data_IF_660602600382
#
_entry.id   IF_660602600382
#
_cell.length_a   1.000
_cell.length_b   1.000
_cell.length_c   1.000
_cell.angle_alpha   90.00
_cell.angle_beta   90.00
_cell.angle_gamma   90.00
#
_symmetry.space_group_name_H-M   'P 1'
#
loop_
_entity.id
_entity.type
_entity.pdbx_description
1 polymer ?
#
# COMPACT_ATOMS: atom_id res chain seq x y z
N UNK A 1 -21.11 -70.37 -25.74
CA UNK A 1 -20.65 -69.29 -24.76
C UNK A 1 -19.43 -68.70 -25.71
N UNK A 2 -20.18 -66.97 -26.07
CA UNK A 2 -19.59 -66.25 -26.84
C UNK A 2 -18.47 -65.42 -25.84
N UNK A 3 -17.34 -65.28 -25.82
CA UNK A 3 -16.81 -64.53 -24.39
C UNK A 3 -16.57 -62.82 -25.18
N UNK A 4 -17.31 -61.40 -25.04
CA UNK A 4 -16.87 -60.53 -25.28
C UNK A 4 -15.91 -60.17 -24.98
N UNK A 5 -14.87 -59.43 -25.85
CA UNK A 5 -13.25 -58.84 -25.43
C UNK A 5 -14.26 -57.39 -25.21
N UNK A 6 -14.12 -56.71 -24.34
CA UNK A 6 -14.00 -55.59 -24.01
C UNK A 6 -12.54 -54.53 -24.41
N UNK A 7 -12.76 -53.86 -25.63
CA UNK A 7 -11.90 -53.01 -26.06
C UNK A 7 -11.61 -51.82 -25.62
N UNK A 8 -10.66 -51.61 -24.39
CA UNK A 8 -10.75 -50.47 -23.50
C UNK A 8 -9.22 -49.45 -25.00
N UNK A 9 -10.55 -48.47 -24.98
CA UNK A 9 -9.93 -46.96 -26.22
C UNK A 9 -8.87 -46.19 -24.73
N UNK A 10 -7.51 -46.18 -24.75
CA UNK A 10 -6.86 -45.09 -24.28
C UNK A 10 -6.92 -44.16 -24.51
N UNK A 11 -7.58 -43.00 -24.66
CA UNK A 11 -7.58 -41.82 -25.10
C UNK A 11 -6.37 -40.82 -24.98
N UNK A 12 -5.24 -40.85 -25.87
CA UNK A 12 -4.00 -39.96 -25.77
C UNK A 12 -4.87 -38.72 -25.65
N UNK A 13 -4.56 -37.48 -24.38
CA UNK A 13 -4.53 -36.14 -24.38
C UNK A 13 -3.27 -35.97 -24.90
N UNK A 14 -3.44 -35.55 -26.00
CA UNK A 14 -2.19 -34.27 -26.25
C UNK A 14 -2.27 -33.16 -25.99
N UNK A 15 -1.40 -32.15 -25.11
CA UNK A 15 -1.68 -31.13 -24.81
C UNK A 15 -0.55 -30.23 -25.39
N UNK A 16 -2.12 -29.32 -26.03
CA UNK A 16 -1.70 -28.63 -27.15
C UNK A 16 -0.69 -27.72 -26.42
N UNK A 17 0.47 -27.33 -26.54
CA UNK A 17 1.19 -26.46 -25.98
C UNK A 17 1.42 -25.00 -27.31
N UNK A 18 0.71 -23.76 -26.60
CA UNK A 18 0.84 -22.75 -27.16
C UNK A 18 2.27 -22.28 -27.20
N UNK A 19 2.88 -21.98 -28.51
CA UNK A 19 4.04 -21.49 -28.05
C UNK A 19 3.69 -20.24 -28.30
N UNK A 20 3.96 -19.04 -27.02
CA UNK A 20 3.97 -17.40 -27.83
C UNK A 20 5.23 -17.40 -28.36
N UNK A 21 5.23 -16.94 -29.25
CA UNK A 21 6.47 -16.39 -30.29
C UNK A 21 6.73 -14.80 -29.77
N UNK A 22 7.75 -15.19 -28.01
CA UNK A 22 8.06 -13.31 -27.62
C UNK A 22 9.71 -13.46 -29.08
N UNK A 23 9.04 -12.35 -30.09
CA UNK A 23 9.89 -11.34 -30.57
C UNK A 23 10.32 -10.50 -29.71
N UNK A 24 11.88 -10.93 -29.45
CA UNK A 24 12.85 -9.78 -28.91
C UNK A 24 13.16 -8.83 -29.79
N UNK A 25 12.89 -7.75 -29.77
CA UNK A 25 13.36 -6.79 -30.52
C UNK A 25 14.68 -5.84 -29.43
N UNK A 26 15.62 -6.57 -29.55
CA UNK A 26 16.67 -6.04 -29.37
C UNK A 26 16.83 -4.44 -29.51
N UNK A 27 16.48 -3.63 -29.31
CA UNK A 27 16.12 -2.08 -28.86
C UNK A 27 17.44 -2.07 -27.79
N UNK A 28 18.55 -1.89 -27.38
CA UNK A 28 19.19 -1.53 -26.39
C UNK A 28 18.80 0.25 -26.15
N UNK A 29 17.90 0.01 -25.10
CA UNK A 29 17.93 1.52 -24.60
C UNK A 29 18.01 1.26 -23.13
N UNK A 30 18.92 1.82 -22.19
CA UNK A 30 19.55 1.74 -20.94
C UNK A 30 18.44 2.10 -20.29
N UNK A 31 16.79 1.33 -19.85
CA UNK A 31 16.31 1.85 -19.00
C UNK A 31 16.49 2.27 -17.63
N UNK A 32 17.04 3.51 -17.37
CA UNK A 32 16.98 3.92 -15.74
C UNK A 32 15.99 3.00 -14.96
N UNK A 33 16.11 2.84 -14.24
CA UNK A 33 14.92 1.59 -13.60
C UNK A 33 14.32 3.13 -12.97
N UNK A 34 13.33 3.13 -12.96
CA UNK A 34 12.27 4.22 -12.09
C UNK A 34 12.33 4.15 -11.21
N UNK A 35 13.09 4.61 -9.87
CA UNK A 35 12.31 4.53 -8.85
C UNK A 35 11.51 5.17 -8.30
N UNK A 36 10.42 4.72 -7.65
CA UNK A 36 8.97 4.71 -7.78
C UNK A 36 9.33 5.65 -5.98
N UNK A 37 8.88 7.04 -6.16
CA UNK A 37 9.16 8.07 -4.79
C UNK A 37 7.90 7.79 -3.86
N UNK A 38 7.67 7.06 -3.03
CA UNK A 38 6.72 6.84 -2.28
C UNK A 38 6.61 6.72 -0.81
N UNK A 39 5.95 7.72 -0.28
CA UNK A 39 5.64 7.62 1.13
C UNK A 39 5.62 6.00 1.94
N UNK A 40 5.78 6.03 3.17
CA UNK A 40 5.33 4.70 3.82
C UNK A 40 4.19 5.11 4.64
N UNK A 41 2.80 4.31 4.05
CA UNK A 41 1.51 4.33 4.88
C UNK A 41 1.71 3.76 6.60
N UNK A 42 0.95 4.63 7.56
CA UNK A 42 0.99 3.84 8.72
C UNK A 42 -0.32 3.95 9.63
N UNK A 43 -1.19 3.24 10.39
CA UNK A 43 -2.18 3.76 10.93
C UNK A 43 -2.09 4.54 12.06
N UNK A 44 -3.09 5.89 12.34
CA UNK A 44 -2.81 6.81 12.94
C UNK A 44 -3.93 7.00 14.04
N UNK A 45 -4.08 5.96 14.71
CA UNK A 45 -5.00 5.13 15.62
C UNK A 45 -4.74 4.91 16.55
N UNK A 46 -5.13 5.05 18.13
CA UNK A 46 -5.03 4.24 19.03
C UNK A 46 -5.62 2.95 19.19
N UNK A 47 -4.46 2.08 19.77
CA UNK A 47 -4.97 0.44 19.92
C UNK A 47 -6.45 0.60 20.77
N UNK A 48 -6.84 1.78 21.74
CA UNK A 48 -7.76 1.95 22.63
C UNK A 48 -9.23 2.38 21.47
N UNK A 49 -8.95 3.06 20.89
CA UNK A 49 -9.75 3.76 19.73
C UNK A 49 -10.45 3.03 19.21
N UNK A 50 -9.07 1.74 18.36
CA UNK A 50 -9.55 1.31 17.19
C UNK A 50 -10.83 -0.34 17.92
N UNK A 51 -10.19 -0.56 18.94
CA UNK A 51 -10.66 -1.50 20.20
C UNK A 51 -11.79 -1.71 20.15
N UNK A 52 -12.65 0.22 21.06
CA UNK A 52 -13.95 0.83 20.67
C UNK A 52 -14.77 0.43 19.61
N UNK A 53 -13.89 0.95 18.52
CA UNK A 53 -15.22 1.18 17.23
C UNK A 53 -15.08 -0.43 16.78
N UNK A 54 -14.28 -1.41 16.79
CA UNK A 54 -14.13 -2.62 15.81
C UNK A 54 -15.34 -3.68 17.16
N UNK A 55 -15.33 -3.26 18.42
CA UNK A 55 -15.61 -4.34 19.55
C UNK A 55 -14.78 -5.38 19.89
N UNK A 56 -13.15 -4.66 20.01
CA UNK A 56 -12.73 -5.89 20.54
C UNK A 56 -11.53 -5.79 21.42
N UNK A 57 -10.29 -6.36 21.95
CA UNK A 57 -10.17 -6.20 23.16
C UNK A 57 -9.12 -5.24 22.63
N UNK A 58 -8.29 -4.44 23.55
CA UNK A 58 -7.09 -3.59 22.64
C UNK A 58 -5.95 -4.99 22.65
N UNK A 59 -5.52 -5.17 22.97
CA UNK A 59 -4.58 -6.09 22.46
C UNK A 59 -4.52 -6.59 20.88
N UNK A 60 -5.79 -7.11 20.83
CA UNK A 60 -6.03 -7.58 18.96
C UNK A 60 -6.16 -6.44 18.23
N UNK A 61 -6.99 -5.29 18.81
CA UNK A 61 -6.51 -3.70 17.93
C UNK A 61 -5.20 -2.99 17.72
N UNK A 62 -4.44 -3.82 18.77
CA UNK A 62 -3.15 -3.81 18.61
C UNK A 62 -2.01 -4.06 17.50
N UNK A 63 -2.58 -5.51 17.69
CA UNK A 63 -2.61 -6.42 16.04
C UNK A 63 -2.73 -6.37 15.02
N UNK A 64 -4.07 -5.66 15.52
CA UNK A 64 -4.42 -5.21 13.75
C UNK A 64 -3.39 -4.16 13.46
N UNK A 65 -3.05 -3.12 14.01
CA UNK A 65 -2.54 -2.03 13.69
C UNK A 65 -0.89 -2.67 13.19
N UNK A 66 -0.59 -3.84 14.15
CA UNK A 66 0.62 -4.25 13.62
C UNK A 66 0.62 -4.49 12.17
N UNK A 67 0.40 -5.43 12.10
CA UNK A 67 -0.14 -6.65 11.04
C UNK A 67 -0.24 -5.30 9.63
N UNK A 68 -1.35 -3.95 9.70
CA UNK A 68 -1.86 -3.59 8.73
C UNK A 68 -0.17 -2.18 8.18
N UNK A 69 -0.11 -2.04 9.52
CA UNK A 69 1.18 -1.16 9.78
C UNK A 69 2.71 -1.61 8.56
N UNK A 70 3.15 -3.04 9.02
CA UNK A 70 4.06 -3.66 8.51
C UNK A 70 3.60 -4.00 6.87
N UNK A 71 2.21 -4.07 6.57
CA UNK A 71 1.79 -4.57 5.65
C UNK A 71 2.43 -2.84 4.30
N UNK A 72 1.48 -1.67 5.09
CA UNK A 72 1.94 -0.53 4.45
C UNK A 72 3.00 -0.40 4.44
N UNK A 73 3.79 -0.12 5.32
CA UNK A 73 5.05 0.27 5.75
C UNK A 73 6.11 -0.17 4.76
N UNK A 74 6.24 -1.80 5.13
CA UNK A 74 7.40 -2.48 4.33
C UNK A 74 7.01 -2.79 3.48
N UNK A 75 5.77 -3.47 3.13
CA UNK A 75 5.81 -4.37 1.96
C UNK A 75 4.84 -3.45 1.23
N UNK A 76 4.58 -2.13 1.06
CA UNK A 76 4.23 -1.61 0.57
C UNK A 76 2.59 -1.99 -0.30
N UNK A 77 1.81 -2.13 0.64
CA UNK A 77 0.10 -2.73 0.59
C UNK A 77 -0.47 -0.73 0.76
N UNK A 78 -1.64 -1.12 -0.30
CA UNK A 78 -2.19 -0.13 0.32
C UNK A 78 -3.67 -0.58 0.93
N UNK A 79 -4.34 0.42 1.83
CA UNK A 79 -5.31 -0.11 2.45
C UNK A 79 -5.99 -1.14 2.37
N UNK A 80 -6.67 -0.74 1.23
CA UNK A 80 -7.65 -2.24 0.66
C UNK A 80 -6.98 -3.29 0.58
N UNK A 81 -5.65 -3.02 0.25
CA UNK A 81 -5.05 -4.56 0.19
C UNK A 81 -4.99 -5.08 1.55
N UNK A 82 -4.36 -4.20 2.65
CA UNK A 82 -4.07 -4.76 3.83
C UNK A 82 -5.35 -5.00 4.57
N UNK A 83 -5.71 -4.62 4.63
CA UNK A 83 -7.69 -4.80 4.82
C UNK A 83 -8.42 -6.24 4.23
N UNK A 84 -7.94 -6.76 3.28
CA UNK A 84 -8.26 -7.69 2.85
C UNK A 84 -7.38 -8.79 3.16
N UNK A 85 -5.95 -8.69 3.70
CA UNK A 85 -5.29 -9.86 4.32
C UNK A 85 -5.78 -9.35 5.82
N UNK A 86 -5.75 -8.73 6.45
CA UNK A 86 -6.80 -8.45 7.83
C UNK A 86 -8.01 -9.37 7.80
N UNK A 87 -9.09 -9.36 7.15
CA UNK A 87 -9.95 -10.59 7.46
C UNK A 87 -9.33 -11.93 6.91
N UNK A 88 -8.39 -11.96 6.50
CA UNK A 88 -7.76 -13.45 6.33
C UNK A 88 -7.39 -13.64 7.69
N UNK A 89 -6.78 -12.54 8.26
CA UNK A 89 -5.58 -13.38 9.80
C UNK A 89 -6.64 -12.76 11.01
N UNK A 90 -7.88 -12.42 10.87
CA UNK A 90 -8.92 -12.50 11.69
C UNK A 90 -10.38 -13.68 11.22
N UNK A 91 -10.13 -14.43 10.67
CA UNK A 91 -10.53 -15.22 10.21
C UNK A 91 -9.40 -16.83 10.69
N UNK A 92 -8.10 -16.66 10.60
CA UNK A 92 -7.55 -17.81 10.75
C UNK A 92 -6.80 -17.67 12.55
N UNK A 93 -7.23 -16.74 13.09
CA UNK A 93 -6.09 -16.68 14.44
C UNK A 93 -7.43 -16.29 15.32
N UNK A 94 -8.13 -14.99 14.82
CA UNK A 94 -8.41 -13.81 15.34
C UNK A 94 -7.27 -12.90 15.51
N UNK A 95 -6.52 -12.49 14.72
CA UNK A 95 -5.21 -11.53 15.25
C UNK A 95 -4.44 -11.98 16.68
N UNK A 96 -4.80 -13.56 17.25
CA UNK A 96 -3.42 -14.13 17.88
C UNK A 96 -2.10 -14.12 17.52
N UNK A 97 -1.56 -14.14 17.49
CA UNK A 97 -0.35 -14.79 17.28
C UNK A 97 0.07 -16.00 17.99
N UNK A 98 -0.61 -15.98 18.91
CA UNK A 98 0.21 -17.09 19.91
C UNK A 98 -1.55 -18.80 19.69
N UNK A 99 -2.07 -17.67 18.37
CA UNK A 99 -2.96 -19.52 18.02
C UNK A 99 -2.30 -20.64 17.35
N UNK A 100 -2.75 -21.33 17.91
CA UNK A 100 -2.03 -22.78 18.08
C UNK A 100 -3.34 -23.87 17.36
N UNK A 101 -2.92 -24.38 16.12
CA UNK A 101 -3.97 -26.16 15.72
C UNK A 101 -2.56 -26.74 15.86
N UNK A 102 -2.91 -27.51 16.87
CA UNK A 102 -1.70 -28.47 17.10
C UNK A 102 -2.30 -30.54 16.12
N UNK A 103 -3.26 -30.46 16.21
CA UNK A 103 -3.81 -31.08 15.24
C UNK A 103 -3.19 -31.25 13.48
N UNK A 104 -3.77 -30.15 13.33
CA UNK A 104 -3.35 -29.55 11.55
C UNK A 104 -2.12 -29.51 11.75
N UNK A 105 -0.93 -29.39 12.87
CA UNK A 105 0.39 -28.67 12.82
C UNK A 105 0.60 -27.05 12.51
N UNK A 106 -0.51 -26.07 12.45
CA UNK A 106 -0.31 -25.35 12.46
C UNK A 106 -0.70 -23.81 13.35
N UNK A 107 0.53 -22.82 13.20
CA UNK A 107 0.09 -21.94 14.28
C UNK A 107 0.49 -20.52 13.55
N UNK A 108 0.04 -18.92 14.27
CA UNK A 108 0.28 -17.61 14.51
C UNK A 108 -1.08 -16.80 13.47
N UNK A 109 -0.58 -15.74 13.29
CA UNK A 109 -1.74 -14.79 12.79
C UNK A 109 -2.75 -15.61 11.24
N UNK A 110 -1.60 -16.05 10.56
CA UNK A 110 -2.19 -16.98 9.03
C UNK A 110 -2.05 -17.96 9.40
N UNK A 111 -1.88 -18.72 11.04
CA UNK A 111 -1.84 -20.55 10.87
C UNK A 111 -1.19 -20.87 9.91
N UNK A 112 0.19 -20.79 9.62
CA UNK A 112 1.44 -21.52 9.13
C UNK A 112 1.44 -23.12 9.16
N UNK A 113 1.93 -23.70 8.32
CA UNK A 113 2.03 -24.79 8.51
C UNK A 113 3.33 -25.26 9.43
N UNK A 114 3.44 -26.40 9.75
CA UNK A 114 5.39 -27.22 10.15
C UNK A 114 5.38 -26.61 11.75
N UNK A 115 3.91 -25.66 12.73
CA UNK A 115 4.54 -25.60 13.84
C UNK A 115 4.57 -27.09 14.66
N UNK A 116 3.83 -27.84 14.96
CA UNK A 116 4.18 -29.21 15.83
C UNK A 116 4.04 -29.85 15.10
N UNK A 117 3.59 -30.62 13.64
CA UNK A 117 4.14 -31.11 12.66
C UNK A 117 4.10 -30.48 11.25
N UNK A 118 4.11 -31.57 10.23
CA UNK A 118 4.60 -31.48 9.11
C UNK A 118 3.81 -31.69 8.22
N UNK A 119 2.15 -32.23 8.34
CA UNK A 119 0.94 -32.59 7.32
C UNK A 119 0.51 -32.12 6.66
N UNK A 120 0.23 -30.54 6.70
CA UNK A 120 -0.24 -29.68 5.85
C UNK A 120 0.86 -28.36 6.09
N UNK A 121 2.87 -29.27 5.29
CA UNK A 121 3.57 -28.80 5.31
C UNK A 121 4.29 -27.97 6.35
N UNK A 122 5.44 -27.05 5.76
CA UNK A 122 6.93 -26.64 6.66
C UNK A 122 7.04 -25.24 6.31
N UNK A 123 5.97 -24.30 6.65
CA UNK A 123 6.20 -22.92 6.55
C UNK A 123 6.53 -21.95 7.47
N UNK A 124 6.82 -22.97 8.83
CA UNK A 124 7.50 -22.16 9.49
C UNK A 124 8.73 -22.63 9.41
N UNK A 125 9.51 -23.43 8.54
CA UNK A 125 11.01 -23.50 8.57
C UNK A 125 11.38 -22.34 8.23
N UNK A 126 10.73 -21.37 7.31
CA UNK A 126 11.45 -20.07 7.12
C UNK A 126 11.49 -19.08 8.11
N UNK A 127 10.86 -18.93 8.94
CA UNK A 127 10.80 -18.11 10.25
C UNK A 127 12.11 -17.81 10.78
N UNK A 128 13.01 -16.61 11.19
CA UNK A 128 13.71 -16.47 11.76
C UNK A 128 14.40 -17.25 12.96
N UNK A 129 13.21 -18.01 13.95
CA UNK A 129 13.11 -18.43 15.02
C UNK A 129 11.46 -19.05 15.30
N UNK A 130 11.89 -19.94 16.14
CA UNK A 130 10.54 -21.00 16.54
C UNK A 130 9.50 -20.42 17.88
N UNK A 131 9.50 -18.77 17.62
CA UNK A 131 8.66 -17.97 18.88
C UNK A 131 7.31 -17.72 18.33
N UNK A 132 6.21 -17.52 18.63
CA UNK A 132 5.05 -17.30 18.41
C UNK A 132 4.80 -15.69 19.15
N UNK A 133 5.51 -14.97 18.47
CA UNK A 133 5.32 -13.47 18.46
C UNK A 133 4.93 -12.73 16.96
N UNK A 134 4.27 -11.79 17.08
CA UNK A 134 3.65 -10.61 16.24
C UNK A 134 5.39 -10.06 15.11
N UNK A 135 6.34 -10.20 15.98
CA UNK A 135 7.75 -9.23 15.07
C UNK A 135 8.10 -10.69 14.00
N UNK A 136 8.30 -11.96 14.57
CA UNK A 136 8.22 -12.87 13.74
C UNK A 136 7.54 -13.74 12.78
N UNK A 137 6.05 -13.61 13.17
CA UNK A 137 5.25 -13.58 12.28
C UNK A 137 4.83 -12.96 10.94
N UNK A 138 5.08 -11.24 11.64
CA UNK A 138 5.46 -10.50 10.38
C UNK A 138 7.03 -10.44 9.59
N UNK A 139 8.01 -10.67 10.39
CA UNK A 139 8.56 -10.94 9.14
C UNK A 139 8.99 -12.81 8.25
N UNK A 140 8.12 -13.72 8.79
CA UNK A 140 8.10 -14.71 7.88
C UNK A 140 6.67 -14.36 6.89
N UNK A 141 5.92 -13.66 7.23
CA UNK A 141 5.14 -13.16 6.41
C UNK A 141 6.07 -12.44 4.89
N UNK A 142 6.77 -11.35 5.78
CA UNK A 142 7.67 -10.80 4.69
C UNK A 142 8.31 -11.70 3.70
N UNK A 143 8.68 -12.54 4.12
CA UNK A 143 9.80 -13.20 3.36
C UNK A 143 8.96 -14.16 2.78
N UNK A 144 8.18 -14.81 2.81
CA UNK A 144 7.21 -15.69 1.86
C UNK A 144 6.74 -14.46 0.79
N UNK A 145 6.54 -13.30 1.00
CA UNK A 145 5.96 -12.53 0.15
C UNK A 145 6.92 -11.78 -0.95
N UNK A 146 7.98 -11.43 -0.54
CA UNK A 146 9.08 -11.43 -1.31
C UNK A 146 9.66 -12.87 -2.04
N UNK A 147 8.93 -13.53 -1.78
CA UNK A 147 9.73 -15.22 -2.10
C UNK A 147 8.49 -15.99 -3.06
N UNK A 148 8.28 -17.27 -2.61
CA UNK A 148 7.23 -17.90 -3.04
C UNK A 148 5.74 -17.27 -3.29
N UNK A 149 5.36 -16.58 -2.72
CA UNK A 149 4.12 -15.63 -2.60
C UNK A 149 4.05 -14.47 -2.85
N UNK A 150 5.38 -13.98 -3.92
CA UNK A 150 5.15 -12.57 -4.73
C UNK A 150 4.07 -12.23 -5.59
N UNK A 151 3.45 -13.49 -5.93
CA UNK A 151 2.36 -13.46 -6.94
C UNK A 151 1.19 -12.68 -5.99
N UNK A 152 0.90 -13.05 -4.61
CA UNK A 152 0.17 -12.81 -3.47
C UNK A 152 0.12 -11.19 -3.52
N UNK A 153 1.31 -11.11 -3.13
CA UNK A 153 2.20 -9.44 -3.34
C UNK A 153 1.73 -8.54 -3.98
N UNK A 154 2.03 -8.89 -5.54
CA UNK A 154 1.84 -8.29 -6.82
C UNK A 154 0.35 -7.86 -6.89
N UNK A 155 -0.37 -8.85 -6.20
CA UNK A 155 -2.24 -8.82 -6.96
C UNK A 155 -2.89 -8.08 -5.68
N UNK A 156 -2.79 -8.33 -4.21
CA UNK A 156 -2.79 -7.58 -3.28
C UNK A 156 -2.83 -6.32 -2.95
N UNK A 157 -1.26 -6.30 -2.95
CA UNK A 157 -0.04 -4.74 -2.78
C UNK A 157 -1.03 -3.42 -3.16
N UNK A 158 -1.76 -3.67 -4.74
CA UNK A 158 -2.09 -2.53 -5.30
C UNK A 158 -3.68 -2.65 -5.35
N UNK A 159 -4.21 -3.46 -4.64
CA UNK A 159 -5.75 -3.59 -5.10
C UNK A 159 -6.60 -2.39 -4.36
N UNK A 160 -7.74 -2.00 -5.64
CA UNK A 160 -8.72 -1.09 -5.25
C UNK A 160 -9.83 -1.48 -4.35
N UNK A 161 -9.91 -2.68 -4.26
CA UNK A 161 -11.08 -3.38 -3.80
C UNK A 161 -10.69 -4.23 -2.17
N UNK A 162 -11.02 -3.89 -0.94
CA UNK A 162 -10.74 -4.77 -0.20
C UNK A 162 -11.76 -6.45 -0.15
N UNK A 163 -12.83 -6.58 -0.55
CA UNK A 163 -13.23 -7.59 -1.32
C UNK A 163 -12.17 -8.42 -2.18
N UNK A 164 -12.30 -7.66 -3.00
CA UNK A 164 -11.41 -8.62 -3.84
C UNK A 164 -10.10 -8.83 -3.40
N UNK A 165 -9.17 -8.40 -2.36
CA UNK A 165 -7.91 -8.50 -1.87
C UNK A 165 -8.03 -9.37 -1.25
N UNK A 166 -9.38 -9.67 -0.02
CA UNK A 166 -9.44 -10.76 0.80
C UNK A 166 -9.68 -12.02 0.13
N UNK A 167 -10.02 -12.17 -1.12
CA UNK A 167 -10.33 -13.81 -2.12
C UNK A 167 -9.12 -13.47 -2.36
N UNK A 168 -7.85 -13.21 -3.04
CA UNK A 168 -6.72 -13.08 -3.67
C UNK A 168 -5.90 -13.65 -2.49
N UNK A 169 -5.97 -13.08 -1.81
CA UNK A 169 -4.99 -13.54 0.02
C UNK A 169 -5.42 -14.56 0.23
N UNK A 170 -6.93 -15.32 0.24
CA UNK A 170 -7.10 -16.52 0.71
C UNK A 170 -7.07 -17.64 -0.78
N UNK A 171 -7.05 -17.31 -1.40
CA UNK A 171 -6.57 -18.21 -2.61
C UNK A 171 -4.87 -18.15 -2.75
N UNK A 172 -4.24 -17.06 -2.96
CA UNK A 172 -3.18 -17.31 -3.55
C UNK A 172 -1.74 -17.49 -2.65
N UNK A 173 -2.50 -17.16 -1.53
CA UNK A 173 -1.68 -17.03 0.27
C UNK A 173 -1.77 -18.68 1.00
N UNK A 174 -3.20 -18.34 1.22
CA UNK A 174 -2.98 -19.35 1.76
C UNK A 174 -3.46 -20.64 0.97
N UNK A 175 -3.91 -20.95 -0.04
CA UNK A 175 -4.02 -21.60 -1.24
C UNK A 175 -5.16 -22.33 -1.03
N UNK A 176 -6.10 -21.77 -0.34
CA UNK A 176 -7.71 -22.18 -0.48
C UNK A 176 -8.15 -21.83 -1.68
N UNK A 177 -9.35 -23.25 -1.75
CA UNK A 177 -10.50 -23.25 -3.14
C UNK A 177 -11.35 -21.99 -2.31
N UNK A 178 -11.95 -20.85 -3.58
CA UNK A 178 -13.10 -19.89 -3.13
C UNK A 178 -14.54 -20.83 -3.14
N UNK A 179 -14.94 -21.74 -3.91
CA UNK A 179 -15.68 -22.61 -3.71
C UNK A 179 -16.14 -23.80 -2.41
N UNK A 180 -14.96 -23.24 -1.20
CA UNK A 180 -14.70 -24.43 -0.38
C UNK A 180 -15.80 -23.75 0.66
N UNK A 181 -16.63 -24.14 1.35
CA UNK A 181 -17.98 -23.56 1.94
C UNK A 181 -17.04 -23.22 3.56
N UNK A 182 -15.79 -23.76 3.96
CA UNK A 182 -15.14 -23.41 5.12
C UNK A 182 -14.45 -22.13 5.23
N UNK A 183 -14.15 -21.65 3.68
CA UNK A 183 -13.76 -20.14 3.15
C UNK A 183 -14.64 -19.52 3.56
N UNK A 184 -15.53 -19.65 3.64
CA UNK A 184 -16.74 -18.28 4.23
C UNK A 184 -16.31 -16.97 3.06
N UNK A 185 -16.54 -17.67 1.83
CA UNK A 185 -15.80 -16.32 0.78
C UNK A 185 -16.88 -14.89 0.93
N UNK A 186 -18.19 -14.88 1.45
CA UNK A 186 -19.49 -13.54 1.21
C UNK A 186 -18.62 -13.00 2.91
N UNK A 187 -18.59 -14.14 4.25
CA UNK A 187 -17.92 -13.19 4.97
C UNK A 187 -16.61 -12.35 4.76
N UNK A 188 -15.74 -13.45 4.56
CA UNK A 188 -14.39 -12.54 4.50
C UNK A 188 -14.61 -11.44 3.52
N UNK A 189 -15.44 -11.33 2.52
CA UNK A 189 -15.01 -9.83 1.94
C UNK A 189 -16.54 -9.02 2.57
N UNK A 190 -16.87 -9.29 3.21
CA UNK A 190 -17.93 -8.42 4.40
C UNK A 190 -16.51 -7.67 6.16
N UNK A 191 -15.87 -8.84 5.92
CA UNK A 191 -14.87 -8.34 6.96
C UNK A 191 -14.10 -7.68 6.24
N UNK A 192 -13.70 -8.11 5.49
CA UNK A 192 -12.45 -6.77 4.66
C UNK A 192 -13.22 -5.71 4.15
N UNK A 193 -14.06 -5.60 3.61
CA UNK A 193 -14.94 -4.12 3.79
C UNK A 193 -15.41 -3.26 5.37
N UNK A 194 -15.55 -4.36 5.64
CA UNK A 194 -15.66 -3.89 7.38
C UNK A 194 -14.10 -3.17 7.88
N UNK A 195 -13.01 -4.20 8.06
CA UNK A 195 -11.66 -3.35 7.94
C UNK A 195 -11.26 -2.11 7.30
N UNK A 196 -11.58 -1.96 6.37
CA UNK A 196 -11.48 -0.55 5.55
C UNK A 196 -12.21 0.35 5.77
N UNK A 197 -13.24 0.08 6.33
CA UNK A 197 -13.99 1.23 6.57
C UNK A 197 -13.50 1.88 8.13
N UNK A 198 -13.27 0.90 8.92
CA UNK A 198 -12.33 1.43 10.24
C UNK A 198 -11.33 2.28 9.84
N UNK A 199 -10.58 1.46 9.13
CA UNK A 199 -8.87 2.17 9.10
C UNK A 199 -8.82 2.90 8.14
N UNK A 200 -9.83 2.97 6.75
CA UNK A 200 -9.55 4.33 5.95
C UNK A 200 -9.06 5.69 5.90
N UNK A 201 -9.97 6.29 6.94
CA UNK A 201 -9.92 7.46 7.17
C UNK A 201 -8.49 8.02 8.45
N UNK A 202 -7.88 7.15 8.99
CA UNK A 202 -6.85 6.60 9.71
C UNK A 202 -5.31 6.33 9.33
N UNK A 203 -5.32 6.66 7.95
CA UNK A 203 -3.97 6.39 7.17
C UNK A 203 -3.36 7.27 6.99
N UNK A 204 -2.31 7.88 7.97
CA UNK A 204 -1.22 8.50 7.77
C UNK A 204 0.12 8.40 7.80
N UNK A 205 1.43 9.11 7.88
CA UNK A 205 2.79 8.65 7.66
C UNK A 205 3.29 9.52 8.56
N UNK A 206 4.03 7.95 8.94
CA UNK A 206 5.38 8.18 10.06
C UNK A 206 6.67 8.34 9.22
N UNK A 207 7.30 9.19 9.75
CA UNK A 207 8.85 9.61 9.73
C UNK A 207 9.67 8.51 10.86
N UNK A 208 10.26 7.79 10.19
CA UNK A 208 11.70 6.71 10.86
C UNK A 208 12.55 7.25 12.15
N UNK A 209 11.88 8.89 11.62
CA UNK A 209 12.94 9.24 13.17
C UNK A 209 12.08 9.96 14.40
N UNK A 210 11.01 9.61 14.62
CA UNK A 210 10.40 9.43 15.47
C UNK A 210 9.49 10.76 15.75
N UNK A 211 9.89 11.94 14.93
CA UNK A 211 8.88 13.09 14.48
C UNK A 211 7.67 12.62 14.21
N UNK A 212 6.58 12.00 14.81
CA UNK A 212 4.75 12.16 14.69
C UNK A 212 4.36 13.44 13.28
N UNK A 213 4.55 13.47 12.24
CA UNK A 213 4.00 14.81 11.47
C UNK A 213 2.99 14.26 11.06
N UNK A 214 1.76 14.32 11.58
CA UNK A 214 0.28 14.05 11.82
C UNK A 214 -0.44 15.25 10.73
N UNK A 215 -0.20 14.58 9.63
CA UNK A 215 -0.87 14.58 8.46
C UNK A 215 -2.30 13.57 8.85
N UNK A 216 -3.38 13.93 9.00
CA UNK A 216 -5.04 13.23 8.89
C UNK A 216 -4.80 13.17 7.02
N UNK A 217 -4.64 11.90 6.42
CA UNK A 217 -4.60 11.67 5.33
C UNK A 217 -6.00 11.08 4.48
N UNK A 218 -6.52 11.52 3.41
CA UNK A 218 -7.71 11.36 3.04
C UNK A 218 -7.45 11.74 1.36
N UNK A 219 -8.49 10.25 1.03
CA UNK A 219 -9.11 10.84 -0.33
C UNK A 219 -9.93 11.99 -1.20
N UNK A 220 -10.87 12.26 -0.33
CA UNK A 220 -11.96 13.70 -0.43
C UNK A 220 -10.92 14.79 0.15
N UNK A 221 -11.47 15.74 0.20
CA UNK A 221 -11.15 17.11 1.00
C UNK A 221 -11.66 17.08 2.32
N UNK A 222 -10.97 17.31 2.86
CA UNK A 222 -10.81 17.07 4.45
C UNK A 222 -11.99 17.92 5.19
N UNK A 223 -12.90 17.83 6.19
CA UNK A 223 -14.09 18.68 6.51
C UNK A 223 -13.47 20.31 6.78
N UNK A 224 -13.92 21.03 6.25
CA UNK A 224 -13.42 22.67 6.55
C UNK A 224 -12.31 23.27 6.11
N UNK A 225 -11.99 22.38 4.51
CA UNK A 225 -10.91 22.72 3.87
C UNK A 225 -11.77 22.67 2.77
N UNK A 226 -10.98 23.66 1.72
CA UNK A 226 -11.53 23.69 0.17
C UNK A 226 -10.00 23.54 -0.56
N UNK A 227 -10.64 23.39 -2.28
CA UNK A 227 -9.84 23.28 -3.21
C UNK A 227 -10.77 24.25 -4.29
N UNK A 228 -9.99 24.89 -5.18
CA UNK A 228 -10.26 25.92 -6.03
C UNK A 228 -11.59 24.99 -7.02
N UNK A 229 -10.40 23.82 -7.73
CA UNK A 229 -10.65 23.06 -8.52
C UNK A 229 -10.06 21.74 -8.72
N UNK A 230 -11.04 20.74 -8.55
CA UNK A 230 -10.31 19.34 -8.88
C UNK A 230 -9.65 18.87 -9.69
N UNK A 231 -8.50 17.88 -9.69
CA UNK A 231 -7.52 17.68 -10.41
C UNK A 231 -7.77 16.72 -11.46
N UNK A 232 -7.79 17.50 -12.60
CA UNK A 232 -8.32 16.97 -14.18
C UNK A 232 -7.90 15.64 -14.56
N UNK A 233 -7.21 15.16 -14.10
CA UNK A 233 -6.15 13.93 -14.54
C UNK A 233 -5.63 13.98 -16.01
N UNK A 234 -5.75 15.28 -16.50
CA UNK A 234 -5.02 15.81 -18.19
C UNK A 234 -3.54 15.73 -17.60
N UNK A 235 -2.68 15.19 -18.17
CA UNK A 235 -1.07 15.41 -18.64
C UNK A 235 -1.07 16.41 -19.70
N UNK A 236 -0.08 17.25 -18.74
CA UNK A 236 0.28 19.45 -19.77
C UNK A 236 1.52 18.73 -19.83
N UNK A 237 2.61 17.74 -19.14
CA UNK A 237 3.84 17.01 -19.46
C UNK A 237 4.53 16.27 -20.93
N UNK A 238 4.36 17.33 -22.04
CA UNK A 238 4.76 17.14 -23.12
C UNK A 238 6.03 16.73 -23.71
N UNK A 239 7.02 16.59 -22.53
CA UNK A 239 8.36 16.13 -22.92
C UNK A 239 8.26 14.43 -22.36
N UNK A 240 7.15 14.11 -21.64
CA UNK A 240 7.76 12.68 -20.90
C UNK A 240 8.63 12.88 -19.83
N UNK A 241 8.93 14.02 -19.21
CA UNK A 241 9.74 14.25 -17.76
C UNK A 241 9.92 13.35 -16.59
N UNK A 242 8.58 13.13 -16.99
CA UNK A 242 7.51 12.92 -15.20
C UNK A 242 6.86 11.37 -15.17
N UNK A 243 7.36 10.74 -15.33
CA UNK A 243 6.63 9.09 -15.37
C UNK A 243 5.32 9.72 -14.71
N UNK A 244 3.95 9.15 -15.73
CA UNK A 244 2.64 9.26 -14.78
C UNK A 244 2.59 8.77 -13.44
N UNK A 245 1.71 9.56 -12.93
CA UNK A 245 1.17 8.69 -11.61
C UNK A 245 2.46 8.89 -10.81
N UNK A 246 3.39 9.65 -10.39
CA UNK A 246 4.39 9.72 -9.80
C UNK A 246 4.41 11.26 -9.03
N UNK A 247 4.47 11.74 -7.69
CA UNK A 247 4.22 12.66 -7.27
C UNK A 247 4.64 13.82 -8.09
N UNK A 248 5.49 14.10 -8.68
CA UNK A 248 6.48 14.91 -9.43
C UNK A 248 5.61 14.87 -10.72
N UNK A 249 4.76 14.19 -11.10
CA UNK A 249 4.29 14.08 -12.38
C UNK A 249 2.85 15.16 -11.86
N UNK A 250 2.23 14.73 -10.65
CA UNK A 250 1.22 15.13 -10.54
C UNK A 250 1.03 16.64 -10.16
N UNK A 251 2.10 17.13 -8.86
CA UNK A 251 2.49 18.48 -8.79
C UNK A 251 2.52 19.30 -9.86
N UNK A 252 3.11 18.85 -10.95
CA UNK A 252 3.25 19.74 -12.36
C UNK A 252 2.28 19.63 -13.25
N UNK A 253 1.62 18.79 -13.22
CA UNK A 253 0.24 19.03 -13.82
C UNK A 253 -1.11 19.36 -13.17
N UNK A 254 -0.47 19.24 -12.00
CA UNK A 254 -1.63 20.01 -10.83
C UNK A 254 -1.11 21.72 -11.13
N UNK A 255 -0.17 22.10 -10.94
CA UNK A 255 0.11 23.69 -11.33
C UNK A 255 -0.27 23.97 -12.31
N UNK A 256 0.44 23.19 -13.48
CA UNK A 256 -0.04 23.98 -14.93
C UNK A 256 -1.65 24.10 -14.94
N UNK A 257 -2.74 23.26 -14.86
CA UNK A 257 -4.18 23.36 -14.45
C UNK A 257 -4.58 24.52 -13.96
N UNK A 258 -3.89 25.15 -13.21
CA UNK A 258 -4.16 26.57 -12.28
C UNK A 258 -3.40 27.44 -12.72
N UNK A 259 -2.81 27.51 -13.88
CA UNK A 259 -1.72 27.93 -14.96
C UNK A 259 -0.22 28.63 -14.38
N UNK A 260 0.06 27.99 -13.48
CA UNK A 260 1.15 28.05 -12.68
C UNK A 260 2.33 27.18 -13.19
N UNK A 261 3.08 27.36 -13.40
CA UNK A 261 4.71 26.64 -14.52
C UNK A 261 5.90 26.18 -13.94
N UNK A 262 5.93 24.75 -13.85
CA UNK A 262 6.97 24.30 -13.26
C UNK A 262 8.21 24.08 -14.49
N UNK A 263 9.04 23.87 -14.61
CA UNK A 263 10.31 23.49 -15.59
C UNK A 263 10.10 22.08 -15.91
N UNK A 264 9.77 21.18 -16.96
CA UNK A 264 9.56 19.91 -17.22
C UNK A 264 10.61 19.02 -16.35
N UNK A 265 12.08 18.90 -15.66
CA UNK A 265 12.81 18.82 -15.37
C UNK A 265 13.03 19.20 -13.88
N UNK A 266 12.93 19.20 -12.43
CA UNK A 266 12.88 19.89 -11.59
C UNK A 266 13.53 18.59 -10.72
N UNK A 267 14.02 17.44 -11.20
CA UNK A 267 14.69 16.43 -10.40
C UNK A 267 13.42 15.19 -9.62
N UNK A 268 14.34 14.72 -8.69
CA UNK A 268 12.94 13.87 -7.61
C UNK A 268 12.36 15.02 -6.93
N UNK A 269 11.06 14.49 -5.97
CA UNK A 269 10.50 15.37 -5.16
C UNK A 269 11.34 16.10 -4.01
N UNK A 270 12.43 15.66 -3.44
CA UNK A 270 12.96 16.24 -2.36
C UNK A 270 14.13 17.31 -2.98
N UNK A 271 14.27 16.97 -4.66
CA UNK A 271 15.20 18.11 -4.96
C UNK A 271 14.71 19.37 -5.62
N UNK A 272 13.30 19.45 -5.46
CA UNK A 272 12.21 20.93 -5.98
C UNK A 272 12.93 22.27 -5.35
N UNK A 273 13.22 22.06 -3.87
CA UNK A 273 13.76 22.71 -3.54
C UNK A 273 15.08 23.78 -3.48
N UNK A 274 16.20 22.40 -4.36
CA UNK A 274 16.89 23.06 -4.24
C UNK A 274 17.42 23.21 -5.79
N UNK A 275 15.98 23.75 -6.81
CA UNK A 275 16.37 23.82 -8.17
C UNK A 275 16.35 25.12 -8.10
N UNK A 276 17.63 26.17 -9.12
CA UNK A 276 18.16 27.29 -9.31
C UNK A 276 17.16 27.48 -10.40
N UNK A 277 17.06 28.76 -9.62
CA UNK A 277 15.82 29.99 -10.58
C UNK A 277 13.66 29.62 -10.02
N UNK A 278 14.15 29.50 -8.66
CA UNK A 278 13.14 29.39 -8.45
C UNK A 278 13.00 30.20 -6.45
N UNK A 279 12.00 30.72 -6.30
CA UNK A 279 12.02 31.32 -5.05
C UNK A 279 11.59 30.59 -4.23
N UNK A 280 12.36 30.19 -3.09
CA UNK A 280 12.15 29.06 -2.16
C UNK A 280 12.07 29.31 -1.08
N UNK A 281 11.32 28.59 0.23
CA UNK A 281 10.85 29.64 1.42
C UNK A 281 10.56 28.18 2.54
N UNK A 282 10.60 28.80 3.85
CA UNK A 282 9.52 28.03 5.12
C UNK A 282 8.74 28.61 4.62
N UNK A 283 8.04 29.78 4.57
CA UNK A 283 6.47 30.13 4.75
C UNK A 283 5.69 29.97 4.12
N UNK A 284 4.94 29.02 4.35
CA UNK A 284 3.11 28.37 3.79
C UNK A 284 2.70 29.39 2.84
N UNK A 285 2.76 28.97 1.52
CA UNK A 285 2.01 29.69 0.29
C UNK A 285 0.93 29.41 -0.51
N UNK A 286 0.04 29.32 -0.41
CA UNK A 286 -1.11 28.97 -1.28
C UNK A 286 -0.47 28.83 -2.84
N UNK A 287 -0.87 27.61 -3.22
CA UNK A 287 -0.34 27.39 -5.10
C UNK A 287 0.90 26.84 -4.95
N UNK A 288 1.73 27.02 -4.38
CA UNK A 288 3.21 26.45 -4.39
C UNK A 288 3.23 25.10 -4.30
N UNK A 289 4.33 24.38 -4.94
CA UNK A 289 5.31 23.19 -4.52
C UNK A 289 5.97 23.37 -3.00
N UNK A 290 4.68 22.04 -2.43
CA UNK A 290 5.77 21.90 -1.21
C UNK A 290 6.41 20.59 -1.36
N UNK A 291 7.64 20.67 -1.01
CA UNK A 291 9.06 19.91 -1.40
C UNK A 291 9.45 18.84 0.00
N UNK A 292 9.19 17.91 0.32
CA UNK A 292 9.82 16.97 1.43
C UNK A 292 11.04 16.45 1.15
N UNK A 293 12.24 17.09 2.59
CA UNK A 293 13.39 16.07 2.15
C UNK A 293 13.43 14.64 2.58
N UNK A 294 14.55 13.79 1.95
CA UNK A 294 14.21 12.69 2.19
C UNK A 294 14.03 12.14 3.39
N UNK A 295 12.72 10.78 4.05
CA UNK A 295 12.26 10.67 5.02
C UNK A 295 11.59 11.53 5.89
N UNK A 296 11.64 13.12 5.39
CA UNK A 296 10.66 13.74 6.00
C UNK A 296 8.87 13.55 5.83
N UNK A 297 8.33 13.77 6.81
CA UNK A 297 6.77 13.15 7.05
C UNK A 297 6.24 12.10 6.48
N UNK A 298 7.08 10.69 6.26
CA UNK A 298 6.84 9.93 5.74
C UNK A 298 7.81 10.10 3.99
N UNK A 299 8.11 10.92 3.61
CA UNK A 299 8.93 10.68 2.20
C UNK A 299 9.28 9.69 2.20
N UNK A 300 10.24 9.22 0.65
CA UNK A 300 10.68 8.03 0.29
C UNK A 300 12.36 9.07 0.94
N UNK A 301 13.25 7.78 1.59
CA UNK A 301 14.23 8.43 2.48
C UNK A 301 15.50 8.63 1.13
N UNK A 302 15.56 8.06 -0.11
CA UNK A 302 16.21 8.22 -1.21
C UNK A 302 15.70 9.51 -1.77
N UNK A 303 14.39 9.43 -2.30
CA UNK A 303 13.81 10.42 -3.63
C UNK A 303 13.19 11.83 -2.55
N UNK A 304 12.61 11.27 -1.39
CA UNK A 304 11.72 12.57 -1.25
C UNK A 304 10.61 12.97 -1.47
N UNK A 305 9.90 13.69 -1.53
CA UNK A 305 9.03 14.20 -1.84
C UNK A 305 8.00 15.19 -2.27
N UNK A 306 6.95 15.70 -3.10
CA UNK A 306 6.97 16.76 -3.57
C UNK A 306 4.87 16.84 -3.73
N UNK A 307 4.50 17.74 -3.41
CA UNK A 307 2.97 17.94 -2.81
C UNK A 307 2.63 19.31 -3.34
N UNK A 308 1.47 19.27 -3.65
CA UNK A 308 0.68 20.33 -3.93
C UNK A 308 0.12 21.24 -2.48
N UNK A 309 0.52 22.63 -2.76
CA UNK A 309 -0.48 23.30 -1.89
C UNK A 309 -1.90 24.23 -1.91
N UNK A 310 -3.06 23.40 -1.99
CA UNK A 310 -4.19 23.73 -1.92
C UNK A 310 -5.14 24.56 -1.42
N UNK A 311 -5.01 25.22 0.07
CA UNK A 311 -5.06 26.17 1.08
C UNK A 311 -4.02 26.02 1.91
N UNK A 312 -3.78 27.63 2.80
CA UNK A 312 -3.43 28.14 3.65
C UNK A 312 -4.60 28.87 4.39
N UNK A 313 -4.90 28.34 5.81
CA UNK A 313 -5.66 29.26 6.60
C UNK A 313 -4.86 30.47 7.41
N UNK A 314 -5.19 31.30 8.07
CA UNK A 314 -5.32 32.58 8.47
C UNK A 314 -4.30 31.88 9.68
N UNK A 315 -4.70 31.31 10.19
CA UNK A 315 -3.45 30.34 11.45
C UNK A 315 -2.32 29.84 10.91
N UNK A 316 -1.93 29.51 9.89
CA UNK A 316 -1.04 29.39 9.08
C UNK A 316 -0.71 27.40 8.99
N UNK A 317 -1.98 26.61 9.17
CA UNK A 317 -2.01 25.85 8.59
C UNK A 317 -2.44 25.45 7.06
N UNK A 318 -1.67 24.36 6.81
CA UNK A 318 -2.22 24.24 5.32
C UNK A 318 -3.24 22.68 4.71
N UNK A 319 -3.45 22.62 3.60
CA UNK A 319 -3.84 21.31 2.39
C UNK A 319 -3.25 21.45 1.43
N UNK A 320 -2.64 19.53 1.56
CA UNK A 320 -1.96 19.51 0.01
C UNK A 320 -2.54 18.73 -0.50
N UNK A 321 -2.58 18.61 -1.55
CA UNK A 321 -2.78 17.54 -2.74
C UNK A 321 -1.37 16.51 -3.09
N UNK A 322 -1.72 15.84 -2.87
CA UNK A 322 -0.35 14.56 -3.58
C UNK A 322 -0.55 13.01 -4.50
N UNK A 323 0.05 12.56 -4.86
CA UNK A 323 -0.25 11.23 -5.52
C UNK A 323 1.57 10.35 -5.48
N UNK A 324 1.36 9.57 -5.86
CA UNK A 324 1.93 8.42 -5.18
C UNK A 324 2.58 7.95 -3.56
N UNK A 325 1.53 8.31 -3.33
CA UNK A 325 1.05 7.78 -1.62
C UNK A 325 1.00 6.25 -1.02
N UNK A 326 1.85 5.65 -0.80
CA UNK A 326 2.03 4.49 -0.45
C UNK A 326 1.17 4.19 0.35
N UNK A 327 0.06 3.11 0.45
CA UNK A 327 -1.04 2.65 1.01
C UNK A 327 -2.53 2.76 -0.08
N UNK A 328 -1.99 3.62 -1.05
CA UNK A 328 -2.87 4.16 -1.93
C UNK A 328 -2.99 3.64 -3.71
N UNK A 329 -3.79 3.57 -4.10
CA UNK A 329 -4.05 2.42 -5.34
C UNK A 329 -3.20 3.80 -6.06
N UNK A 330 -2.48 3.23 -7.47
CA UNK A 330 -1.87 4.17 -8.11
C UNK A 330 -2.82 5.51 -8.94
N UNK A 331 -2.16 6.57 -9.22
CA UNK A 331 -3.16 7.34 -9.88
C UNK A 331 -4.06 7.87 -8.70
N UNK A 332 -4.08 8.14 -7.79
CA UNK A 332 -5.03 8.01 -6.53
C UNK A 332 -4.42 10.12 -6.07
N UNK A 333 -5.41 10.71 -6.16
CA UNK A 333 -4.95 12.24 -5.52
C UNK A 333 -5.70 11.72 -4.32
N UNK A 334 -4.67 12.29 -2.91
CA UNK A 334 -4.76 12.13 -1.66
C UNK A 334 -4.37 13.91 -1.14
N UNK A 335 -5.38 13.91 -0.40
CA UNK A 335 -5.73 15.29 0.85
C UNK A 335 -4.66 14.90 2.12
N UNK A 336 -3.46 15.78 2.62
CA UNK A 336 -2.74 15.68 4.03
C UNK A 336 -3.14 17.12 4.46
N UNK A 337 -3.54 17.56 5.54
CA UNK A 337 -3.44 18.78 6.82
C UNK A 337 -2.67 18.77 7.34
N UNK A 338 -1.98 19.78 7.36
CA UNK A 338 -0.74 20.33 8.56
C UNK A 338 -0.90 21.26 9.12
N UNK A 339 -0.33 21.45 10.76
CA UNK A 339 -1.20 22.53 11.70
C UNK A 339 0.40 23.78 10.87
N UNK A 340 0.47 24.80 11.55
CA UNK A 340 1.07 25.93 10.95
C UNK A 340 2.47 25.47 11.85
N UNK A 341 2.59 24.89 12.77
CA UNK A 341 3.93 24.56 13.28
C UNK A 341 4.67 23.50 12.52
N UNK A 342 4.04 22.58 11.92
CA UNK A 342 4.42 21.40 10.91
C UNK A 342 4.75 21.97 9.68
N UNK A 343 4.00 22.82 9.67
CA UNK A 343 3.73 23.73 7.75
C UNK A 343 5.71 24.29 7.78
N UNK A 344 5.72 24.99 9.12
CA UNK A 344 6.69 26.18 8.96
C UNK A 344 7.89 24.91 8.74
N UNK A 345 8.03 23.69 8.71
CA UNK A 345 9.14 22.93 8.67
C UNK A 345 9.35 22.25 6.90
N UNK A 346 8.39 22.63 6.22
CA UNK A 346 8.75 22.42 4.82
C UNK A 346 9.33 23.57 4.24
N UNK A 347 9.60 23.04 2.44
CA UNK A 347 10.16 23.51 1.77
C UNK A 347 9.13 24.08 1.12
N UNK A 348 8.60 25.56 0.38
CA UNK A 348 7.43 25.93 -0.60
C UNK A 348 8.54 26.54 -1.85
N UNK A 349 8.19 25.90 -2.58
CA UNK A 349 8.76 26.52 -4.16
C UNK A 349 7.83 26.95 -5.02
N UNK A 350 7.77 28.25 -5.55
CA UNK A 350 6.84 29.35 -6.01
C UNK A 350 7.00 28.60 -7.65
N UNK A 351 5.95 28.41 -8.50
CA UNK A 351 5.95 28.14 -9.60
C UNK A 351 5.88 30.03 -10.65
N UNK A 352 6.33 29.60 -12.25
CA UNK A 352 6.19 30.81 -12.39
C UNK A 352 5.03 31.15 -13.35
#
# INVERSE_FOLDING_TARGET
MKKKKHLFLIGMFIPIFFIFLLVIVAGGTSSSADSFSSSAGSLNITSKDLASKANISEEKAQNVIDIANYLMSKERFSIQGASGALAVAERESGFDPKAENIGGGVAGIFQWSGWSNTVNGNRWSKAESRTLSMDVELKLMSTELNGAYKRTKDLVSVSTDPKQASLDWSQYYEGVSLSDGQTKADKLQDDAQKWYDLLKDHVGFSSENGQSVNGVMSTDVPSGWSIDISFSGQSYNGSGSYPQGQCTWYVYNRAYQLGIKFDSFMGNGGDWASKAGYSVSHDPKLHTALSFVQGQAGSDPTYGHVAFVEQVKDDGSILISEMNVTGLPPLTVSYRTFSADEAKQFWYVEGK
#
